data_IF_603478972987
#
_entry.id   IF_603478972987
#
_cell.length_a   1.000
_cell.length_b   1.000
_cell.length_c   1.000
_cell.angle_alpha   90.00
_cell.angle_beta   90.00
_cell.angle_gamma   90.00
#
_symmetry.space_group_name_H-M   'P 1'
#
loop_
_entity.id
_entity.type
_entity.pdbx_description
1 polymer ?
#
# COMPACT_ATOMS: atom_id res chain seq x y z
N UNK A 1 -26.91 -8.17 26.99
CA UNK A 1 -27.32 -8.95 25.93
C UNK A 1 -26.59 -9.10 24.52
N UNK A 2 -25.58 -9.98 24.59
CA UNK A 2 -24.77 -10.59 23.87
C UNK A 2 -24.74 -10.67 22.58
N UNK A 3 -25.60 -9.90 21.60
CA UNK A 3 -25.46 -9.78 19.98
C UNK A 3 -24.38 -9.38 19.69
N UNK A 4 -23.54 -9.89 18.89
CA UNK A 4 -22.62 -9.48 17.92
C UNK A 4 -22.81 -8.77 16.96
N UNK A 5 -22.64 -7.63 16.77
CA UNK A 5 -22.73 -6.74 15.20
C UNK A 5 -21.14 -7.31 14.55
N UNK A 6 -21.51 -7.74 13.47
CA UNK A 6 -20.18 -7.43 12.31
C UNK A 6 -20.03 -6.17 11.76
N UNK A 7 -19.33 -5.82 11.94
CA UNK A 7 -18.57 -4.01 11.55
C UNK A 7 -17.86 -4.10 10.58
N UNK A 8 -18.10 -3.77 9.65
CA UNK A 8 -16.95 -4.03 8.42
C UNK A 8 -16.03 -2.05 8.76
N UNK A 9 -15.21 -2.33 9.07
CA UNK A 9 -14.42 -1.33 8.93
C UNK A 9 -13.24 -1.41 8.25
N UNK A 10 -12.66 -0.28 7.63
CA UNK A 10 -11.76 0.07 7.07
C UNK A 10 -10.24 0.00 7.09
N UNK A 11 -9.72 -0.94 6.57
CA UNK A 11 -8.07 -1.50 6.98
C UNK A 11 -7.28 0.01 7.05
N UNK A 12 -7.51 1.12 6.03
CA UNK A 12 -6.51 1.83 5.59
C UNK A 12 -7.79 3.32 5.99
N UNK A 13 -7.78 3.96 7.03
CA UNK A 13 -8.77 4.73 7.57
C UNK A 13 -8.21 6.25 6.50
N UNK A 14 -9.12 7.11 6.54
CA UNK A 14 -9.41 8.13 5.34
C UNK A 14 -8.44 8.05 4.57
N UNK A 15 -7.86 6.95 4.13
CA UNK A 15 -7.23 6.74 2.51
C UNK A 15 -8.11 6.40 1.41
N UNK A 16 -8.37 7.05 0.54
CA UNK A 16 -8.89 6.03 -0.90
C UNK A 16 -7.87 5.85 -1.95
N UNK A 17 -7.78 5.14 -2.84
CA UNK A 17 -7.28 4.84 -4.18
C UNK A 17 -7.98 4.99 -5.21
N UNK A 18 -7.67 5.47 -6.15
CA UNK A 18 -8.93 6.07 -7.68
C UNK A 18 -7.76 5.80 -8.52
N UNK A 19 -8.54 4.67 -9.63
CA UNK A 19 -8.35 4.21 -10.65
C UNK A 19 -8.99 5.39 -12.15
N UNK A 20 -7.68 6.07 -12.85
CA UNK A 20 -8.58 6.53 -13.89
C UNK A 20 -7.69 7.63 -14.42
N UNK A 21 -7.90 8.54 -15.83
CA UNK A 21 -6.91 9.36 -15.73
C UNK A 21 -6.45 10.72 -15.11
N UNK A 22 -6.15 11.37 -15.08
CA UNK A 22 -5.29 12.26 -14.26
C UNK A 22 -6.03 13.69 -14.15
N UNK A 23 -7.05 13.99 -15.43
CA UNK A 23 -8.14 14.90 -15.47
C UNK A 23 -9.58 14.21 -15.02
N UNK A 24 -9.69 13.27 -15.34
CA UNK A 24 -11.00 12.69 -14.25
C UNK A 24 -10.68 12.30 -12.82
N UNK A 25 -9.46 11.78 -12.34
CA UNK A 25 -9.96 12.18 -11.00
C UNK A 25 -9.34 13.41 -10.55
N UNK A 26 -8.84 14.72 -11.31
CA UNK A 26 -9.00 16.02 -10.50
C UNK A 26 -10.08 16.02 -10.72
N UNK A 27 -10.95 15.89 -11.89
CA UNK A 27 -12.37 16.66 -11.78
C UNK A 27 -13.63 16.09 -10.54
N UNK A 28 -13.26 14.74 -10.31
CA UNK A 28 -13.85 13.89 -9.09
C UNK A 28 -13.19 14.95 -7.57
N UNK A 29 -11.96 14.81 -7.62
CA UNK A 29 -11.88 16.04 -6.26
C UNK A 29 -11.94 17.18 -6.26
N UNK A 30 -11.57 17.57 -7.13
CA UNK A 30 -12.01 19.38 -7.08
C UNK A 30 -13.35 19.77 -7.11
N UNK A 31 -13.91 19.07 -8.68
CA UNK A 31 -15.41 19.67 -8.09
C UNK A 31 -16.47 18.59 -7.95
N UNK A 32 -16.37 17.33 -7.02
CA UNK A 32 -17.42 16.44 -6.37
C UNK A 32 -18.43 17.42 -5.02
N UNK A 33 -18.91 18.15 -5.30
CA UNK A 33 -20.08 19.20 -4.66
C UNK A 33 -20.31 17.67 -3.29
N UNK A 34 -20.18 16.60 -3.76
CA UNK A 34 -20.97 16.01 -2.89
C UNK A 34 -19.94 15.36 -1.74
N UNK A 35 -18.82 15.60 -1.80
CA UNK A 35 -17.58 15.19 -1.15
C UNK A 35 -16.68 16.29 -0.94
N UNK A 36 -17.23 17.45 -0.49
CA UNK A 36 -16.15 18.42 -0.41
C UNK A 36 -14.96 17.82 0.76
N UNK A 37 -14.39 17.30 0.49
CA UNK A 37 -13.46 17.19 1.98
C UNK A 37 -12.44 16.17 1.36
N UNK A 38 -12.32 16.05 0.26
CA UNK A 38 -12.03 15.22 -0.43
C UNK A 38 -10.40 16.14 -1.30
N UNK A 39 -9.05 15.17 -0.73
CA UNK A 39 -7.86 15.90 -1.19
C UNK A 39 -7.08 14.98 -1.49
N UNK A 40 -5.99 14.84 -2.01
CA UNK A 40 -4.76 14.72 -3.36
C UNK A 40 -3.71 14.13 -2.02
N UNK A 41 -3.23 13.20 -1.62
CA UNK A 41 -1.77 13.05 -1.41
C UNK A 41 -0.81 13.52 -2.54
N UNK A 42 0.34 14.25 -2.16
CA UNK A 42 0.94 15.04 -3.18
C UNK A 42 2.22 14.71 -2.97
N UNK A 43 2.82 13.65 -3.79
CA UNK A 43 4.40 14.02 -3.82
C UNK A 43 4.92 15.03 -3.79
N UNK A 44 6.32 15.28 -3.42
CA UNK A 44 7.04 16.50 -3.64
C UNK A 44 8.44 16.13 -4.71
N UNK A 45 8.11 16.94 -5.39
CA UNK A 45 9.85 16.54 -6.56
C UNK A 45 10.16 17.82 -6.15
N UNK A 46 11.77 17.60 -6.07
CA UNK A 46 12.52 18.89 -6.37
C UNK A 46 13.42 19.32 -7.45
N UNK A 47 13.32 20.10 -7.91
CA UNK A 47 13.33 20.68 -9.67
C UNK A 47 14.21 21.77 -8.86
N UNK A 48 15.89 21.84 -9.09
CA UNK A 48 16.43 23.20 -9.08
C UNK A 48 16.58 23.55 -7.76
N UNK A 49 15.91 24.67 -7.32
CA UNK A 49 15.78 25.17 -6.34
C UNK A 49 13.85 25.16 -5.90
N UNK A 50 13.34 25.11 -6.45
CA UNK A 50 11.74 24.80 -6.03
C UNK A 50 11.45 23.46 -5.98
N UNK A 51 10.43 23.18 -5.16
CA UNK A 51 9.35 21.98 -4.62
C UNK A 51 7.99 21.95 -5.72
N UNK A 52 7.68 21.05 -6.55
CA UNK A 52 6.78 21.11 -7.19
C UNK A 52 5.68 19.79 -6.58
N UNK A 53 4.71 20.12 -5.92
CA UNK A 53 3.79 19.15 -6.05
C UNK A 53 3.19 18.61 -7.18
N UNK A 54 2.92 16.70 -6.76
CA UNK A 54 2.30 16.28 -7.44
C UNK A 54 1.38 15.19 -7.14
N UNK A 55 -0.31 15.10 -7.76
CA UNK A 55 -0.74 14.18 -6.99
C UNK A 55 0.37 12.63 -6.91
N UNK A 56 0.48 12.11 -5.91
CA UNK A 56 0.85 11.03 -5.63
C UNK A 56 0.09 9.99 -6.53
N UNK A 57 0.83 9.15 -7.32
CA UNK A 57 0.35 7.56 -7.71
C UNK A 57 0.94 6.61 -7.55
N UNK A 58 -0.04 5.82 -7.51
CA UNK A 58 0.35 4.31 -6.69
C UNK A 58 0.87 3.60 -8.10
N UNK A 59 1.90 3.21 -8.30
CA UNK A 59 2.15 2.01 -9.41
C UNK A 59 1.61 0.72 -9.52
N UNK A 60 0.93 0.08 -10.58
CA UNK A 60 -0.09 -1.09 -10.69
C UNK A 60 0.69 -2.09 -10.02
N UNK A 61 1.54 -2.30 -9.64
CA UNK A 61 2.10 -3.61 -9.41
C UNK A 61 1.74 -3.93 -7.74
N UNK A 62 1.79 -2.30 -7.17
CA UNK A 62 1.60 -1.74 -6.09
C UNK A 62 0.78 -2.13 -5.33
N UNK A 63 -0.39 -1.61 -6.42
CA UNK A 63 -1.95 -1.77 -6.28
C UNK A 63 -2.71 -2.79 -6.46
N UNK A 64 -1.44 -3.71 -7.07
CA UNK A 64 -2.31 -5.64 -7.00
C UNK A 64 -1.60 -6.18 -5.89
N UNK A 65 -0.31 -5.68 -5.73
CA UNK A 65 -0.31 -6.57 -4.00
C UNK A 65 -0.99 -5.87 -2.82
N UNK A 66 -1.26 -4.49 -2.55
CA UNK A 66 -1.88 -4.19 -1.52
C UNK A 66 -3.74 -5.04 -1.52
N UNK A 67 -4.01 -5.36 -2.51
CA UNK A 67 -5.39 -5.61 -2.56
C UNK A 67 -5.61 -6.67 -2.03
N UNK A 68 -3.94 -8.01 -2.44
CA UNK A 68 -3.77 -9.25 -2.29
C UNK A 68 -3.75 -8.84 -0.40
N UNK A 69 -2.84 -8.39 0.10
CA UNK A 69 -2.36 -8.42 1.10
C UNK A 69 -3.70 -7.91 2.03
N UNK A 70 -4.27 -7.05 1.71
CA UNK A 70 -5.48 -6.44 2.39
C UNK A 70 -6.74 -7.48 2.67
N UNK A 71 -6.75 -8.01 1.42
CA UNK A 71 -7.61 -9.50 1.42
C UNK A 71 -7.11 -10.70 1.86
N UNK A 72 -6.28 -10.69 2.44
CA UNK A 72 -5.73 -11.80 3.44
C UNK A 72 -5.95 -11.33 4.73
N UNK A 73 -5.54 -12.72 5.82
CA UNK A 73 -5.78 -12.10 7.36
C UNK A 73 -5.39 -11.24 8.11
N UNK A 74 -6.37 -10.51 8.64
CA UNK A 74 -5.78 -9.19 9.58
C UNK A 74 -5.32 -9.71 10.46
N UNK A 75 -5.20 -10.28 11.39
CA UNK A 75 -4.04 -10.92 12.31
C UNK A 75 -2.92 -11.12 12.27
N UNK A 76 -2.79 -11.04 10.85
CA UNK A 76 -1.08 -11.68 10.39
C UNK A 76 -0.18 -10.60 10.08
N UNK A 77 -1.01 -9.76 8.91
CA UNK A 77 -0.90 -8.80 8.16
C UNK A 77 -0.50 -7.54 8.83
N UNK A 78 0.31 -6.44 8.49
CA UNK A 78 1.05 -5.42 9.10
C UNK A 78 0.25 -4.60 8.08
N UNK A 79 -0.61 -3.21 8.48
CA UNK A 79 -0.65 -1.85 7.86
C UNK A 79 0.16 -0.88 9.01
N UNK A 80 1.14 0.27 8.46
CA UNK A 80 1.44 1.15 9.17
C UNK A 80 1.13 2.48 8.39
N UNK A 81 0.76 3.47 8.87
CA UNK A 81 0.60 4.73 8.33
C UNK A 81 1.74 5.65 8.53
N UNK A 82 2.76 4.83 8.87
CA UNK A 82 4.58 5.31 8.78
C UNK A 82 5.04 4.16 7.32
N UNK A 83 6.26 5.02 7.19
CA UNK A 83 7.18 4.02 6.24
C UNK A 83 8.37 3.19 7.27
N UNK A 84 7.94 2.16 6.82
CA UNK A 84 9.13 0.89 7.84
C UNK A 84 10.18 0.97 6.93
N UNK A 85 11.24 1.69 6.86
CA UNK A 85 12.71 1.94 6.55
C UNK A 85 13.04 0.93 5.94
N UNK A 86 13.01 -1.20 6.57
CA UNK A 86 13.21 -2.01 6.46
C UNK A 86 13.02 -2.87 4.96
N UNK A 87 11.73 -2.19 4.79
CA UNK A 87 10.95 -2.30 3.52
C UNK A 87 11.27 -1.53 1.87
N UNK A 88 11.92 -0.47 2.58
CA UNK A 88 12.70 0.46 1.36
C UNK A 88 13.81 -0.31 0.78
N UNK A 89 14.78 -0.96 1.74
CA UNK A 89 16.07 -1.03 0.87
C UNK A 89 16.41 -2.59 1.23
N UNK A 90 15.72 -3.45 1.10
CA UNK A 90 15.53 -4.70 0.95
C UNK A 90 15.60 -5.22 -0.69
N UNK A 91 15.83 -6.27 -0.73
CA UNK A 91 15.81 -6.88 -2.47
C UNK A 91 13.93 -6.93 -2.72
N UNK A 92 13.88 -6.51 -3.93
CA UNK A 92 12.66 -6.69 -4.53
C UNK A 92 12.37 -8.14 -5.04
N UNK A 93 11.22 -8.77 -4.61
CA UNK A 93 10.72 -10.26 -4.95
C UNK A 93 9.45 -10.52 -5.32
N UNK A 94 9.28 -11.49 -5.55
CA UNK A 94 7.81 -11.81 -6.04
C UNK A 94 7.50 -13.31 -5.27
N UNK A 95 6.14 -13.30 -4.36
CA UNK A 95 5.70 -14.37 -4.06
C UNK A 95 4.88 -15.10 -5.04
N UNK A 96 5.92 -16.38 -5.22
CA UNK A 96 5.13 -17.26 -6.27
C UNK A 96 4.28 -18.63 -5.27
N UNK A 97 4.05 -18.75 -4.65
CA UNK A 97 3.26 -19.67 -3.72
C UNK A 97 2.43 -19.18 -2.54
N UNK A 98 1.44 -19.81 -2.02
CA UNK A 98 0.82 -19.52 -0.60
C UNK A 98 -0.09 -18.25 -0.79
N UNK A 99 -0.92 -17.80 0.01
CA UNK A 99 -2.13 -17.12 0.26
C UNK A 99 -1.51 -15.52 0.02
N UNK A 100 -0.38 -15.20 -0.14
CA UNK A 100 -0.15 -13.92 -0.76
C UNK A 100 0.74 -14.21 -2.32
N UNK A 101 0.19 -15.36 -2.74
CA UNK A 101 0.72 -15.55 -4.51
C UNK A 101 0.44 -14.24 -5.26
N UNK A 102 1.48 -13.77 -5.88
CA UNK A 102 1.31 -12.56 -6.78
C UNK A 102 1.53 -11.36 -6.17
N UNK A 103 2.08 -11.34 -4.98
CA UNK A 103 2.26 -10.02 -4.48
C UNK A 103 4.02 -9.73 -4.54
N UNK A 104 4.37 -8.33 -5.31
CA UNK A 104 5.49 -8.09 -5.30
C UNK A 104 6.13 -6.98 -4.63
N UNK A 105 6.94 -6.76 -3.54
CA UNK A 105 7.51 -6.02 -3.00
C UNK A 105 8.86 -6.47 -2.33
N UNK A 106 9.38 -5.55 -1.20
CA UNK A 106 10.80 -5.73 -0.66
C UNK A 106 10.39 -7.17 0.71
N UNK A 107 11.76 -7.65 0.31
CA UNK A 107 11.56 -8.50 1.59
C UNK A 107 12.54 -8.37 2.34
N UNK A 108 12.10 -8.64 3.60
CA UNK A 108 12.71 -8.10 4.96
C UNK A 108 11.95 -8.92 6.45
N UNK A 109 12.94 -8.77 7.05
CA UNK A 109 12.86 -9.45 8.53
C UNK A 109 12.62 -8.27 9.44
N UNK A 110 10.94 -7.87 10.23
CA UNK A 110 10.63 -7.54 10.49
C UNK A 110 9.57 -8.23 11.77
N UNK A 111 9.46 -7.51 12.97
CA UNK A 111 9.03 -8.57 14.26
C UNK A 111 9.51 -9.86 14.27
N UNK A 112 10.93 -10.45 13.80
CA UNK A 112 10.72 -11.57 13.87
C UNK A 112 10.41 -13.01 12.62
N UNK A 113 10.31 -12.23 11.70
CA UNK A 113 9.58 -12.89 11.13
C UNK A 113 9.70 -12.44 9.23
N UNK A 114 10.60 -13.44 8.14
CA UNK A 114 10.48 -13.05 6.83
C UNK A 114 9.09 -12.26 6.52
N UNK A 115 8.81 -11.05 5.91
CA UNK A 115 7.76 -10.75 5.36
C UNK A 115 8.00 -10.00 4.08
N UNK A 116 7.09 -9.83 3.07
CA UNK A 116 7.28 -9.22 1.73
C UNK A 116 6.69 -7.69 1.79
N UNK A 117 7.20 -6.51 1.89
CA UNK A 117 6.38 -5.60 2.59
C UNK A 117 6.33 -4.33 0.95
N UNK A 118 5.41 -3.59 1.39
CA UNK A 118 5.10 -2.62 -0.36
C UNK A 118 4.77 -1.40 0.66
N UNK A 119 5.96 -0.14 -0.09
CA UNK A 119 6.13 1.11 0.85
C UNK A 119 5.70 2.12 0.15
N UNK A 120 4.23 2.99 0.50
CA UNK A 120 4.04 3.78 -0.73
C UNK A 120 4.48 5.34 0.29
N UNK A 121 5.34 5.77 -0.57
CA UNK A 121 6.25 6.81 -0.47
C UNK A 121 5.47 7.82 0.10
N UNK A 122 5.99 8.49 1.58
CA UNK A 122 5.18 8.88 2.42
C UNK A 122 3.95 9.18 2.72
N UNK A 123 2.96 7.74 2.51
CA UNK A 123 2.18 7.28 3.59
C UNK A 123 2.04 6.13 3.71
N UNK A 124 2.09 5.47 3.70
CA UNK A 124 1.97 4.02 4.55
C UNK A 124 2.96 2.82 3.91
N UNK A 125 2.94 1.57 4.84
CA UNK A 125 3.70 0.38 4.90
C UNK A 125 2.49 -0.39 4.87
N UNK A 126 2.95 -1.24 3.90
CA UNK A 126 1.31 -2.85 4.20
C UNK A 126 2.61 -3.91 3.94
N UNK A 127 2.51 -5.03 4.96
CA UNK A 127 3.54 -6.22 5.12
C UNK A 127 2.64 -7.47 4.74
N UNK A 128 2.84 -8.33 4.58
CA UNK A 128 2.55 -10.08 4.45
C UNK A 128 2.51 -10.38 5.93
N UNK A 129 1.86 -11.61 6.29
CA UNK A 129 2.38 -12.29 7.01
C UNK A 129 3.63 -13.04 6.76
N UNK A 130 4.38 -14.01 7.84
CA UNK A 130 5.16 -14.59 7.26
C UNK A 130 5.46 -15.56 5.92
N UNK A 131 6.31 -15.32 5.53
CA UNK A 131 6.63 -16.18 4.60
C UNK A 131 7.62 -17.09 3.84
N UNK A 132 7.92 -18.01 3.91
CA UNK A 132 9.14 -19.11 3.75
C UNK A 132 9.78 -18.53 2.38
N UNK A 133 11.11 -18.93 2.63
CA UNK A 133 12.12 -18.13 1.51
C UNK A 133 11.75 -18.92 -0.33
N UNK A 134 11.44 -20.63 0.20
CA UNK A 134 10.87 -21.30 -1.43
C UNK A 134 9.88 -20.66 -2.05
N UNK A 135 8.87 -19.60 -1.34
CA UNK A 135 7.87 -18.85 -1.80
C UNK A 135 8.57 -17.33 -2.59
N UNK A 136 9.32 -17.59 -2.39
CA UNK A 136 10.36 -16.06 -2.91
C UNK A 136 11.06 -16.35 -4.59
N UNK A 137 10.37 -15.40 -5.24
CA UNK A 137 11.57 -15.64 -6.48
C UNK A 137 11.79 -13.99 -6.74
N UNK A 138 12.89 -13.92 -7.20
CA UNK A 138 14.04 -12.85 -7.12
C UNK A 138 13.71 -12.20 -8.64
N UNK A 139 13.58 -10.90 -8.26
CA UNK A 139 13.79 -10.00 -9.99
C UNK A 139 15.26 -9.66 -9.88
N UNK A 140 15.82 -10.05 -10.99
CA UNK A 140 16.75 -9.39 -11.90
C UNK A 140 16.47 -8.07 -12.15
#
# INVERSE_FOLDING_TARGET
NGKRKVVAESRLPNIFFALGTEEQIKTFVYDNVNLPFLRFYYRHVHVGCRINKTPLIVPDYQMESLKIICAADADNTIVSLDEVPKFKKGQLVRVVDGAFKGVTGIVARYQGQQRVGIVIDGLLTVATAYIPSAFLSKFK
#
